data_IF_575232773327
#
_entry.id   IF_575232773327
#
_cell.length_a   1.000
_cell.length_b   1.000
_cell.length_c   1.000
_cell.angle_alpha   90.00
_cell.angle_beta   90.00
_cell.angle_gamma   90.00
#
_symmetry.space_group_name_H-M   'P 1'
#
loop_
_entity.id
_entity.type
_entity.pdbx_description
1 polymer ?
#
# COMPACT_ATOMS: atom_id res chain seq x y z
N UNK A 1 0.49 9.26 -15.10
CA UNK A 1 1.09 9.17 -13.78
C UNK A 1 -0.27 9.44 -12.98
N UNK A 2 -0.45 8.22 -12.10
CA UNK A 2 -1.49 8.16 -11.42
C UNK A 2 -1.33 8.22 -9.69
N UNK A 3 -1.47 9.74 -9.22
CA UNK A 3 -1.32 9.92 -7.97
C UNK A 3 -1.90 9.54 -6.97
N UNK A 4 -2.81 8.46 -7.01
CA UNK A 4 -3.70 7.57 -6.20
C UNK A 4 -2.35 6.56 -5.72
N UNK A 5 -1.92 5.99 -6.67
CA UNK A 5 -1.36 4.37 -6.26
C UNK A 5 0.00 4.97 -5.91
N UNK A 6 0.46 5.95 -6.55
CA UNK A 6 2.23 6.84 -5.64
C UNK A 6 2.19 6.86 -4.33
N UNK A 7 0.40 7.97 -4.00
CA UNK A 7 0.23 8.26 -2.81
C UNK A 7 0.25 6.32 -1.95
N UNK A 8 -0.28 5.89 -2.48
CA UNK A 8 -0.72 4.58 -1.47
C UNK A 8 0.66 3.85 -1.01
N UNK A 9 1.58 3.65 -2.18
CA UNK A 9 2.43 3.47 -2.18
C UNK A 9 3.71 3.76 -1.32
N UNK A 10 3.47 5.42 -0.58
CA UNK A 10 4.51 6.08 -0.11
C UNK A 10 4.10 6.22 1.27
N UNK A 11 2.67 5.20 1.70
CA UNK A 11 2.34 4.50 3.01
C UNK A 11 1.21 6.29 3.57
N UNK A 12 0.93 6.95 2.38
CA UNK A 12 -0.27 7.40 2.76
C UNK A 12 -1.69 6.66 2.69
N UNK A 13 -2.48 6.68 3.85
CA UNK A 13 -3.20 6.00 4.39
C UNK A 13 -4.37 6.32 3.22
N UNK A 14 -5.18 4.78 3.13
CA UNK A 14 -6.57 5.21 2.18
C UNK A 14 -7.13 6.53 2.68
N UNK A 15 -7.83 6.75 3.46
CA UNK A 15 -8.69 7.91 4.38
C UNK A 15 -7.47 9.18 3.74
N UNK A 16 -6.31 8.84 3.63
CA UNK A 16 -5.53 10.52 2.79
C UNK A 16 -5.55 10.75 1.52
N UNK A 17 -5.53 9.38 1.13
CA UNK A 17 -5.22 9.45 0.05
C UNK A 17 -6.71 10.00 -0.64
N UNK A 18 -7.95 9.62 0.29
CA UNK A 18 -9.35 10.70 -0.39
C UNK A 18 -9.30 11.57 0.16
N UNK A 19 -8.21 12.10 1.10
CA UNK A 19 -8.12 13.84 0.94
C UNK A 19 -7.52 14.36 0.50
N UNK A 20 -6.67 13.58 -0.08
CA UNK A 20 -5.65 14.04 -1.41
C UNK A 20 -6.37 14.15 -2.43
N UNK A 21 -7.06 13.14 -3.02
CA UNK A 21 -8.32 13.44 -4.34
C UNK A 21 -8.92 14.79 -4.04
N UNK A 22 -9.32 14.87 -2.91
CA UNK A 22 -10.63 16.24 -2.50
C UNK A 22 -9.67 17.73 -2.49
N UNK A 23 -8.66 17.34 -1.89
CA UNK A 23 -7.88 18.55 -2.03
C UNK A 23 -6.94 18.97 -3.31
N UNK A 24 -6.73 17.87 -4.29
CA UNK A 24 -6.00 18.34 -5.95
C UNK A 24 -7.15 18.96 -6.78
N UNK A 25 -8.41 18.99 -6.68
CA UNK A 25 -9.09 19.36 -7.07
C UNK A 25 -9.85 18.82 -7.97
N UNK A 26 -8.99 17.12 -7.78
CA UNK A 26 -9.88 15.91 -9.22
C UNK A 26 -11.48 15.59 -8.45
N UNK A 27 -12.11 16.72 -8.66
CA UNK A 27 -13.67 16.59 -8.56
C UNK A 27 -14.41 15.50 -9.43
N UNK A 28 -14.33 14.39 -9.19
CA UNK A 28 -14.78 13.52 -9.52
C UNK A 28 -14.41 11.90 -9.60
N UNK A 29 -13.37 11.63 -8.97
CA UNK A 29 -12.93 10.29 -8.15
C UNK A 29 -13.77 10.24 -7.20
N UNK A 30 -14.54 9.02 -7.27
CA UNK A 30 -15.38 8.28 -6.72
C UNK A 30 -14.41 7.68 -5.53
N UNK A 31 -15.59 7.47 -4.06
CA UNK A 31 -15.09 6.49 -3.61
C UNK A 31 -14.46 4.76 -3.58
N UNK A 32 -15.51 4.57 -4.90
CA UNK A 32 -15.21 3.02 -5.48
C UNK A 32 -13.65 2.98 -6.68
N UNK A 33 -13.73 4.09 -6.97
CA UNK A 33 -12.59 4.45 -8.09
C UNK A 33 -11.21 4.33 -7.13
N UNK A 34 -11.08 5.24 -6.43
CA UNK A 34 -10.05 4.67 -5.37
C UNK A 34 -10.05 3.36 -4.76
N UNK A 35 -10.87 2.63 -3.68
CA UNK A 35 -11.40 1.02 -3.64
C UNK A 35 -10.57 0.26 -5.01
N UNK A 36 -10.90 0.66 -5.95
CA UNK A 36 -10.23 -0.35 -7.02
C UNK A 36 -8.59 -0.08 -7.34
N UNK A 37 -8.77 0.96 -7.49
CA UNK A 37 -6.76 1.53 -7.23
C UNK A 37 -6.15 0.80 -6.20
N UNK A 38 -6.98 0.64 -5.41
CA UNK A 38 -6.05 0.30 -4.25
C UNK A 38 -6.44 -1.71 -4.02
N UNK A 39 -7.15 -1.94 -4.40
CA UNK A 39 -7.06 -3.32 -5.27
C UNK A 39 -6.13 -4.05 -6.05
N UNK A 40 -6.07 -3.07 -7.16
CA UNK A 40 -4.88 -3.55 -8.41
C UNK A 40 -3.51 -3.10 -7.46
N UNK A 41 -3.20 -2.93 -6.72
CA UNK A 41 -1.88 -3.00 -5.90
C UNK A 41 -1.83 -3.87 -4.96
N UNK A 42 -3.09 -3.92 -4.07
CA UNK A 42 -3.09 -5.46 -3.41
C UNK A 42 -2.57 -6.13 -4.06
N UNK A 43 -3.80 -6.98 -5.20
CA UNK A 43 -2.95 -7.88 -6.10
C UNK A 43 -1.46 -7.83 -6.88
N UNK A 44 -1.10 -6.95 -6.70
CA UNK A 44 0.72 -6.75 -7.31
C UNK A 44 1.33 -7.29 -6.21
N UNK A 45 1.15 -6.78 -4.91
CA UNK A 45 1.44 -7.05 -3.69
C UNK A 45 1.64 -8.38 -3.40
N UNK A 46 0.27 -9.05 -3.13
CA UNK A 46 0.23 -10.43 -3.10
C UNK A 46 1.10 -11.17 -4.55
N UNK A 47 0.91 -10.97 -5.58
CA UNK A 47 1.84 -11.80 -6.13
C UNK A 47 3.44 -11.28 -6.34
N UNK A 48 3.32 -10.36 -5.44
CA UNK A 48 5.20 -10.42 -5.27
C UNK A 48 5.47 -11.39 -4.12
N UNK A 49 4.36 -11.24 -3.20
CA UNK A 49 4.94 -11.91 -1.83
C UNK A 49 4.80 -13.33 -1.67
N UNK A 50 3.95 -13.93 -3.00
CA UNK A 50 3.94 -15.25 -3.01
C UNK A 50 4.69 -15.85 -4.00
N UNK A 51 5.93 -15.40 -4.73
CA UNK A 51 6.57 -15.43 -6.17
C UNK A 51 7.61 -16.46 -5.39
N UNK A 52 7.73 -17.58 -5.82
CA UNK A 52 8.52 -18.42 -5.46
C UNK A 52 10.20 -17.82 -5.13
N UNK A 53 10.79 -18.24 -4.91
CA UNK A 53 12.59 -18.26 -4.58
C UNK A 53 13.37 -19.22 -5.60
N UNK A 54 13.19 -18.30 -6.93
CA UNK A 54 13.84 -19.44 -7.42
C UNK A 54 15.25 -20.45 -7.66
N UNK A 55 16.01 -19.73 -7.27
CA UNK A 55 17.52 -19.93 -6.75
C UNK A 55 18.02 -20.03 -5.61
N UNK A 56 19.08 -20.65 -5.85
CA UNK A 56 20.01 -20.81 -4.33
C UNK A 56 20.87 -19.80 -3.84
N UNK A 57 20.32 -19.06 -2.89
CA UNK A 57 21.18 -18.23 -2.14
C UNK A 57 21.80 -18.27 -1.29
N UNK A 58 23.22 -18.29 -0.99
CA UNK A 58 23.96 -18.77 -0.02
C UNK A 58 24.11 -17.66 0.82
N UNK A 59 23.42 -16.57 0.43
CA UNK A 59 23.66 -15.44 1.80
C UNK A 59 21.71 -15.11 2.19
N UNK A 60 21.21 -14.89 3.28
CA UNK A 60 20.44 -14.08 3.26
C UNK A 60 20.57 -12.79 4.48
N UNK A 61 20.05 -11.14 3.88
CA UNK A 61 20.53 -10.25 4.88
C UNK A 61 18.58 -9.90 5.41
N UNK A 62 18.54 -10.08 7.05
CA UNK A 62 17.21 -9.84 7.41
C UNK A 62 17.26 -8.44 7.85
N UNK A 63 16.83 -7.36 8.22
CA UNK A 63 16.37 -5.87 8.45
C UNK A 63 15.22 -6.22 9.28
N UNK A 64 14.93 -5.62 10.14
CA UNK A 64 13.88 -5.44 11.34
C UNK A 64 13.42 -3.86 11.39
N UNK A 65 12.45 -3.64 11.07
CA UNK A 65 12.03 -2.58 11.29
C UNK A 65 10.73 -2.55 12.43
N UNK A 66 11.12 -1.86 13.27
CA UNK A 66 9.84 -1.41 14.32
C UNK A 66 8.76 -0.51 13.66
N UNK A 67 7.57 -0.75 13.71
CA UNK A 67 6.69 0.26 13.49
C UNK A 67 5.27 0.33 14.43
N UNK A 68 4.66 1.34 14.54
CA UNK A 68 3.70 1.38 15.60
C UNK A 68 2.83 0.71 15.63
N UNK A 69 1.85 -0.21 15.42
CA UNK A 69 0.99 -0.72 15.00
C UNK A 69 -0.30 -0.71 16.19
N UNK A 70 -1.59 -1.08 15.67
CA UNK A 70 -2.69 -0.56 16.42
C UNK A 70 -3.42 -2.36 16.80
N UNK A 71 -2.98 -3.41 16.60
CA UNK A 71 -3.75 -4.55 16.93
C UNK A 71 -4.70 -5.17 18.47
N UNK A 72 -5.83 -5.57 17.84
CA UNK A 72 -6.87 -5.58 18.96
C UNK A 72 -7.05 -5.04 20.23
N UNK A 73 -7.00 -3.40 19.77
CA UNK A 73 -7.03 -2.67 20.02
C UNK A 73 -6.30 -1.44 21.09
N UNK A 74 -4.83 -2.40 21.42
CA UNK A 74 -3.76 -1.79 21.65
C UNK A 74 -2.48 -1.33 20.56
N UNK A 75 -2.19 -0.33 20.62
CA UNK A 75 -0.68 0.14 20.36
C UNK A 75 0.28 -0.83 20.73
N UNK A 76 1.05 -1.86 20.06
CA UNK A 76 2.32 -2.21 20.15
C UNK A 76 3.23 -2.23 18.91
#
# INVERSE_FOLDING_TARGET
MAVIPEAYIQGISTRSVNELVKSVGMNGVSKSQVSRLCEEIDERVQAFLGRPIERDWPYLWIVATCVKSRQAGRVV
#
